data_IF_279471946881
#
_entry.id   IF_279471946881
#
_cell.length_a   1.000
_cell.length_b   1.000
_cell.length_c   1.000
_cell.angle_alpha   90.00
_cell.angle_beta   90.00
_cell.angle_gamma   90.00
#
_symmetry.space_group_name_H-M   'P 1'
#
loop_
_entity.id
_entity.type
_entity.pdbx_description
1 polymer ?
#
# COMPACT_ATOMS: atom_id res chain seq x y z
N UNK A 1 2.33 -24.74 -7.56
CA UNK A 1 2.41 -23.84 -6.52
C UNK A 1 2.45 -22.14 -7.28
N UNK A 2 1.37 -21.26 -6.88
CA UNK A 2 1.64 -19.62 -7.41
C UNK A 2 2.64 -19.07 -6.44
N UNK A 3 3.91 -18.30 -7.40
CA UNK A 3 5.42 -17.77 -7.02
C UNK A 3 4.70 -16.88 -6.21
N UNK A 4 5.15 -16.88 -4.26
CA UNK A 4 4.89 -15.60 -3.82
C UNK A 4 5.57 -14.32 -4.37
N UNK A 5 4.60 -13.51 -4.17
CA UNK A 5 4.63 -11.86 -4.69
C UNK A 5 5.77 -10.90 -4.02
N UNK A 6 7.11 -11.62 -4.24
CA UNK A 6 7.84 -11.04 -3.73
C UNK A 6 7.82 -9.01 -4.12
N UNK A 7 7.71 -8.95 -5.17
CA UNK A 7 8.15 -7.37 -5.73
C UNK A 7 7.06 -6.61 -4.66
N UNK A 8 5.35 -7.31 -4.93
CA UNK A 8 4.51 -6.35 -4.49
C UNK A 8 4.68 -6.36 -2.71
N UNK A 9 5.05 -7.44 -2.23
CA UNK A 9 5.46 -7.24 -0.74
C UNK A 9 6.74 -6.49 -0.38
N UNK A 10 7.90 -6.34 -0.76
CA UNK A 10 8.78 -4.89 -1.01
C UNK A 10 8.28 -3.93 -0.81
N UNK A 11 7.32 -3.71 -1.77
CA UNK A 11 6.93 -2.05 -2.20
C UNK A 11 6.01 -1.88 -1.18
N UNK A 12 5.29 -2.55 -0.21
CA UNK A 12 4.16 -2.25 0.36
C UNK A 12 5.13 -2.49 1.59
N UNK A 13 6.18 -3.15 2.35
CA UNK A 13 6.90 -3.02 2.94
C UNK A 13 7.51 -1.64 3.27
N UNK A 14 7.86 -1.05 1.96
CA UNK A 14 8.63 0.10 1.28
C UNK A 14 7.72 0.99 2.26
N UNK A 15 6.16 0.93 2.03
CA UNK A 15 5.07 2.16 1.87
C UNK A 15 4.94 2.30 3.68
N UNK A 16 4.47 0.76 4.52
CA UNK A 16 4.45 0.62 5.74
C UNK A 16 5.54 1.88 6.21
N UNK A 17 6.72 1.35 6.31
CA UNK A 17 8.07 1.87 6.52
C UNK A 17 8.02 3.75 6.28
N UNK A 18 7.80 4.18 5.46
CA UNK A 18 7.70 5.39 4.98
C UNK A 18 6.25 6.27 5.71
N UNK A 19 5.42 5.89 5.72
CA UNK A 19 3.83 5.79 6.49
C UNK A 19 4.32 6.49 8.34
N UNK A 20 5.02 4.89 8.70
CA UNK A 20 5.54 5.29 9.97
C UNK A 20 6.61 6.05 10.27
N UNK A 21 7.68 6.36 9.05
CA UNK A 21 8.39 7.62 9.11
C UNK A 21 7.94 8.61 9.33
N UNK A 22 6.79 9.01 8.17
CA UNK A 22 5.58 10.57 8.18
C UNK A 22 5.16 10.37 9.76
N UNK A 23 4.32 9.77 9.82
CA UNK A 23 3.28 9.75 11.39
C UNK A 23 4.50 10.24 12.46
N UNK A 24 5.09 9.28 12.78
CA UNK A 24 6.38 9.92 13.39
C UNK A 24 6.92 10.90 14.22
N UNK A 25 6.89 11.92 12.77
CA UNK A 25 7.43 13.34 12.70
C UNK A 25 6.40 14.30 12.84
N UNK A 26 4.91 13.73 12.13
CA UNK A 26 3.73 14.85 12.45
C UNK A 26 2.59 13.48 11.96
N UNK A 27 1.81 13.37 13.08
CA UNK A 27 0.25 12.19 13.13
C UNK A 27 -0.50 13.02 12.12
N UNK A 28 -0.40 14.02 12.02
CA UNK A 28 -1.31 15.05 10.81
C UNK A 28 -1.35 15.04 9.98
N UNK A 29 0.45 14.56 9.25
CA UNK A 29 1.09 14.44 7.89
C UNK A 29 -0.25 13.89 6.46
N UNK A 30 -0.27 14.53 5.87
CA UNK A 30 -0.87 14.42 4.42
C UNK A 30 0.07 13.97 3.36
N UNK A 31 -0.30 12.98 2.68
CA UNK A 31 0.20 12.36 1.12
C UNK A 31 -0.76 13.22 -0.35
N UNK A 32 -0.01 13.84 -0.76
CA UNK A 32 -0.53 14.68 -2.07
C UNK A 32 0.62 14.51 -3.23
N UNK A 33 -0.40 14.95 -4.06
CA UNK A 33 0.35 15.20 -5.32
C UNK A 33 0.61 14.05 -5.78
N UNK A 34 2.25 14.18 -6.35
CA UNK A 34 3.01 13.32 -6.74
C UNK A 34 3.34 11.97 -6.23
N UNK A 35 3.16 12.21 -4.51
CA UNK A 35 3.49 11.19 -4.18
C UNK A 35 2.40 9.99 -3.75
N UNK A 36 1.00 10.62 -3.88
CA UNK A 36 -0.23 9.84 -4.01
C UNK A 36 -0.14 8.74 -5.22
N UNK A 37 0.52 8.89 -6.27
CA UNK A 37 0.53 8.35 -7.53
C UNK A 37 1.67 7.20 -7.29
N UNK A 38 2.83 7.42 -6.27
CA UNK A 38 3.83 6.28 -5.64
C UNK A 38 2.98 5.42 -5.34
N UNK A 39 2.24 5.61 -3.97
CA UNK A 39 1.28 4.97 -3.59
C UNK A 39 -0.13 3.61 -4.19
N UNK A 40 -0.50 4.72 -5.24
CA UNK A 40 -1.13 3.75 -6.08
C UNK A 40 -0.30 2.93 -6.89
N UNK A 41 0.57 2.78 -7.49
CA UNK A 41 1.45 1.97 -8.12
C UNK A 41 2.03 0.23 -7.21
N UNK A 42 2.10 1.32 -5.93
CA UNK A 42 2.55 0.43 -4.83
C UNK A 42 1.46 -0.90 -4.62
N UNK A 43 -0.24 -0.02 -4.52
CA UNK A 43 -1.09 -0.87 -4.41
C UNK A 43 -1.66 -1.77 -5.52
N UNK A 44 -1.55 -1.23 -7.03
CA UNK A 44 -1.53 -2.09 -7.75
C UNK A 44 -0.68 -3.05 -8.40
N UNK A 45 0.54 -2.81 -7.61
CA UNK A 45 1.48 -4.50 -7.68
C UNK A 45 0.61 -5.58 -6.68
N UNK A 46 -0.16 -4.91 -5.69
CA UNK A 46 -0.52 -5.59 -4.65
C UNK A 46 -2.07 -6.61 -5.56
N UNK A 47 -2.45 -5.74 -6.13
CA UNK A 47 -3.94 -6.10 -6.79
C UNK A 47 -3.53 -7.56 -7.81
N UNK A 48 -2.49 -6.87 -9.03
CA UNK A 48 -2.08 -7.60 -9.66
C UNK A 48 -1.71 -8.70 -9.19
N UNK A 49 -0.88 -9.25 -7.78
CA UNK A 49 -0.25 -10.36 -7.20
C UNK A 49 -1.42 -10.82 -6.21
N UNK A 50 -2.82 -10.47 -6.10
CA UNK A 50 -4.03 -11.09 -5.10
C UNK A 50 -5.01 -10.79 -5.83
N UNK A 51 -5.50 -10.82 -7.07
CA UNK A 51 -6.97 -10.21 -7.27
C UNK A 51 -7.80 -10.43 -6.96
N UNK A 52 -8.03 -11.71 -6.36
CA UNK A 52 -9.43 -12.21 -5.56
C UNK A 52 -9.49 -11.94 -4.11
N UNK A 53 -8.65 -11.46 -3.23
CA UNK A 53 -8.36 -11.60 -2.30
C UNK A 53 -9.44 -10.20 -2.00
N UNK A 54 -10.21 -10.42 -0.99
CA UNK A 54 -11.10 -9.30 -0.53
C UNK A 54 -11.27 -7.96 -0.36
N UNK A 55 -9.97 -7.91 1.01
CA UNK A 55 -8.67 -6.79 1.06
C UNK A 55 -8.44 -5.81 0.22
N UNK A 56 -7.69 -6.60 -0.69
CA UNK A 56 -6.78 -6.35 -1.64
C UNK A 56 -8.11 -5.77 -3.04
N UNK A 57 -9.35 -5.81 -3.04
CA UNK A 57 -10.32 -5.06 -3.84
C UNK A 57 -11.10 -4.52 -2.99
N UNK A 58 -11.50 -4.41 -1.88
CA UNK A 58 -11.86 -2.96 -1.38
C UNK A 58 -10.87 -2.03 -1.46
N UNK A 59 -9.56 -2.13 -1.91
CA UNK A 59 -8.59 -0.75 -2.07
C UNK A 59 -8.72 -0.58 -3.37
N UNK A 60 -9.61 -1.19 -4.42
CA UNK A 60 -9.86 -0.57 -5.88
C UNK A 60 -10.54 1.05 -5.68
N UNK A 61 -10.99 1.23 -4.74
CA UNK A 61 -12.04 2.29 -4.48
C UNK A 61 -11.13 3.51 -3.77
N UNK A 62 -10.03 3.31 -2.77
CA UNK A 62 -9.37 4.33 -2.21
C UNK A 62 -8.83 5.74 -2.90
N UNK A 63 -7.94 5.75 -4.07
CA UNK A 63 -7.52 6.56 -5.31
C UNK A 63 -7.51 6.22 -6.25
N UNK A 64 -9.04 7.21 -6.61
CA UNK A 64 -9.41 7.51 -8.05
C UNK A 64 -8.25 8.64 -8.24
N UNK A 65 -8.24 8.16 -9.71
CA UNK A 65 -7.20 9.71 -10.96
C UNK A 65 -8.30 10.88 -9.80
N UNK A 66 -9.36 10.99 -9.75
CA UNK A 66 -9.91 12.34 -9.49
C UNK A 66 -9.37 12.92 -7.87
N UNK A 67 -9.22 12.08 -7.36
CA UNK A 67 -8.71 12.08 -5.93
C UNK A 67 -6.95 12.87 -5.92
N UNK A 68 -6.80 12.13 -7.02
CA UNK A 68 -5.11 12.53 -7.27
C UNK A 68 -5.10 13.90 -7.88
N UNK A 69 -6.42 14.36 -9.35
CA UNK A 69 -5.90 15.48 -9.41
C UNK A 69 -6.95 16.74 -8.74
N UNK A 70 -7.58 16.28 -7.94
CA UNK A 70 -8.14 17.15 -6.54
C UNK A 70 -7.55 17.94 -6.46
N UNK A 71 -6.30 17.07 -5.32
CA UNK A 71 -5.20 17.45 -4.63
C UNK A 71 -5.35 17.54 -3.35
N UNK A 72 -6.07 16.73 -2.69
CA UNK A 72 -7.44 16.17 -1.65
C UNK A 72 -5.59 15.11 -1.00
N UNK A 73 -5.08 15.48 0.43
CA UNK A 73 -4.48 14.41 0.77
C UNK A 73 -5.30 13.79 1.30
N UNK A 74 -4.44 12.45 1.68
CA UNK A 74 -4.50 11.61 2.29
C UNK A 74 -3.77 11.22 3.48
N UNK A 75 -4.32 11.06 4.73
CA UNK A 75 -3.39 11.09 6.24
C UNK A 75 -2.55 9.85 5.88
N UNK A 76 -1.47 10.03 6.53
CA UNK A 76 -0.09 9.10 6.38
C UNK A 76 -0.72 7.81 7.49
N UNK A 77 -1.34 7.72 8.72
CA UNK A 77 -2.11 7.28 9.58
C UNK A 77 -3.04 6.11 8.26
N UNK A 78 -3.95 6.54 7.94
CA UNK A 78 -4.87 6.05 6.57
C UNK A 78 -4.28 4.96 5.87
N UNK A 79 -3.52 5.52 5.40
CA UNK A 79 -2.64 4.49 3.89
C UNK A 79 -1.77 3.72 4.83
N UNK A 80 -1.21 3.98 6.05
CA UNK A 80 -0.40 2.88 6.88
C UNK A 80 -1.46 1.97 7.28
N UNK A 81 -2.77 2.50 7.66
CA UNK A 81 -3.83 0.85 7.87
C UNK A 81 -3.85 0.09 6.28
N UNK A 82 -3.91 0.84 5.63
CA UNK A 82 -4.12 0.09 3.87
C UNK A 82 -3.37 -0.79 4.51
N UNK A 83 -1.60 0.02 4.00
CA UNK A 83 -0.79 -0.84 3.62
C UNK A 83 -0.30 -2.28 4.29
N UNK A 84 -1.03 -2.16 5.55
CA UNK A 84 -0.80 -3.14 7.03
C UNK A 84 -1.79 -4.37 6.28
N UNK A 85 -2.81 -4.02 5.59
CA UNK A 85 -4.04 -5.32 5.19
C UNK A 85 -3.39 -5.50 4.04
N UNK A 86 -2.84 -4.97 3.11
CA UNK A 86 -2.20 -5.30 2.47
C UNK A 86 -0.94 -5.76 1.98
N UNK A 87 -0.51 -5.70 3.10
CA UNK A 87 0.67 -6.73 3.66
C UNK A 87 0.06 -8.36 4.35
N UNK A 88 -0.56 -7.91 5.17
CA UNK A 88 -1.35 -9.21 5.59
C UNK A 88 -2.43 -10.25 4.80
N UNK A 89 -2.65 -9.69 3.57
CA UNK A 89 -3.14 -10.48 2.61
C UNK A 89 -2.24 -10.83 1.63
N UNK A 90 -1.10 -10.58 1.38
CA UNK A 90 0.24 -11.05 0.80
C UNK A 90 0.70 -12.46 1.68
N UNK A 91 0.52 -12.27 2.84
CA UNK A 91 1.32 -13.36 4.10
C UNK A 91 2.43 -13.02 4.35
N UNK A 92 3.30 -13.91 4.53
CA UNK A 92 4.46 -13.88 5.35
C UNK A 92 5.36 -14.16 4.15
N UNK A 93 6.91 -13.43 4.43
CA UNK A 93 7.51 -14.24 3.17
C UNK A 93 7.94 -15.81 3.60
N UNK A 94 8.21 -16.25 2.49
CA UNK A 94 8.39 -17.92 2.48
C UNK A 94 9.67 -18.17 3.55
N UNK A 95 9.76 -19.11 4.42
CA UNK A 95 10.83 -19.64 4.81
C UNK A 95 11.64 -20.51 4.24
N UNK A 96 12.58 -19.82 3.39
CA UNK A 96 13.88 -20.32 2.61
C UNK A 96 14.81 -21.58 3.65
N UNK A 97 14.52 -22.66 3.67
CA UNK A 97 15.43 -23.69 4.60
C UNK A 97 16.29 -23.95 3.57
N UNK A 98 17.49 -23.31 3.62
CA UNK A 98 18.63 -24.06 3.05
C UNK A 98 19.46 -25.37 3.61
#
# INVERSE_FOLDING_TARGET
MADYPYDARRRVDALINSMQALIQRDPEQEVRGVALGVVDAAISAVKAAKPNDPVVKATSELFSADQIASGEGVRAADLLVVAEQLAAAIGPYPVVIG
#
